data_IF_755361397161
#
_entry.id   IF_755361397161
#
_cell.length_a   1.000
_cell.length_b   1.000
_cell.length_c   1.000
_cell.angle_alpha   90.00
_cell.angle_beta   90.00
_cell.angle_gamma   90.00
#
_symmetry.space_group_name_H-M   'P 1'
#
loop_
_entity.id
_entity.type
_entity.pdbx_description
1 polymer ?
#
# COMPACT_ATOMS: atom_id res chain seq x y z
N UNK A 1 0.01 3.10 -6.65
CA UNK A 1 -1.78 3.07 -5.02
C UNK A 1 -2.22 2.21 -5.59
N UNK A 2 -2.91 1.98 -4.22
CA UNK A 2 -3.58 0.28 -4.51
C UNK A 2 -4.87 0.86 -3.80
N UNK A 3 -5.97 0.51 -3.91
CA UNK A 3 -7.36 0.82 -3.18
C UNK A 3 -7.46 -0.83 -2.14
N UNK A 4 -7.87 -0.61 -1.25
CA UNK A 4 -7.93 -2.33 -0.14
C UNK A 4 -9.73 -1.52 0.50
N UNK A 5 -10.49 -2.61 0.42
CA UNK A 5 -11.34 -2.54 1.58
C UNK A 5 -11.13 -2.77 2.64
N UNK A 6 -12.00 -1.02 3.61
CA UNK A 6 -11.37 -1.28 4.72
C UNK A 6 -12.33 -2.04 6.12
N UNK A 7 -13.13 -2.67 5.67
CA UNK A 7 -13.42 -3.56 6.38
C UNK A 7 -12.95 -3.94 7.32
N UNK A 8 -11.99 -5.26 7.66
CA UNK A 8 -11.04 -6.11 8.64
C UNK A 8 -10.32 -4.70 9.24
N UNK A 9 -10.62 -3.49 9.42
CA UNK A 9 -10.02 -2.29 9.96
C UNK A 9 -11.08 -1.45 10.79
N UNK A 10 -12.47 -1.58 10.47
CA UNK A 10 -13.83 -1.02 10.87
C UNK A 10 -13.65 -1.26 12.81
N UNK A 11 -13.40 -0.04 12.95
CA UNK A 11 -13.63 0.41 14.36
C UNK A 11 -12.03 0.82 14.95
N UNK A 12 -11.10 0.64 13.82
CA UNK A 12 -9.37 0.59 14.53
C UNK A 12 -9.69 2.28 14.09
N UNK A 13 -8.46 3.11 14.43
CA UNK A 13 -8.00 4.18 14.49
C UNK A 13 -7.30 4.15 13.20
N UNK A 14 -7.12 5.24 12.64
CA UNK A 14 -6.25 5.50 11.56
C UNK A 14 -5.08 5.27 11.49
N UNK A 15 -4.58 5.63 12.94
CA UNK A 15 -2.77 5.34 13.14
C UNK A 15 -2.77 3.85 13.61
N UNK A 16 -3.84 2.97 14.36
CA UNK A 16 -3.38 1.39 14.59
C UNK A 16 -3.54 0.38 13.00
N UNK A 17 -4.21 1.64 12.39
CA UNK A 17 -4.09 0.41 11.00
C UNK A 17 -2.86 0.92 10.23
N UNK A 18 -2.65 1.98 10.11
CA UNK A 18 -1.49 2.44 9.86
C UNK A 18 -0.17 1.45 10.11
N UNK A 19 -0.13 1.86 11.33
CA UNK A 19 1.34 1.05 12.34
C UNK A 19 0.78 -0.40 11.34
N UNK A 20 0.07 -0.98 11.77
CA UNK A 20 -0.19 -2.69 11.54
C UNK A 20 0.36 -2.81 10.02
N UNK A 21 -0.02 -1.87 9.48
CA UNK A 21 -0.07 -2.15 7.72
C UNK A 21 1.31 -1.90 7.50
N UNK A 22 1.90 -1.00 8.10
CA UNK A 22 3.17 -0.77 7.83
C UNK A 22 4.05 -1.73 7.93
N UNK A 23 3.73 -2.42 9.19
CA UNK A 23 5.02 -3.98 9.57
C UNK A 23 4.69 -4.94 8.31
N UNK A 24 3.62 -4.57 7.72
CA UNK A 24 3.70 -6.04 6.56
C UNK A 24 3.98 -4.57 5.40
N UNK A 25 5.08 -4.02 5.26
CA UNK A 25 5.95 -2.69 4.15
C UNK A 25 4.78 -2.47 3.50
N UNK A 26 3.54 -1.90 3.82
CA UNK A 26 2.35 -1.23 3.01
C UNK A 26 2.19 0.00 4.03
N UNK A 27 2.39 1.49 3.30
CA UNK A 27 1.63 2.55 3.77
C UNK A 27 0.60 2.47 3.59
N UNK A 28 -0.51 3.27 4.27
CA UNK A 28 -1.56 4.23 4.42
C UNK A 28 -1.52 5.10 3.99
N UNK A 29 -2.02 5.69 2.98
CA UNK A 29 -2.13 7.50 2.58
C UNK A 29 -3.40 7.77 2.66
N UNK A 30 -3.96 7.30 2.58
CA UNK A 30 -5.78 8.19 2.59
C UNK A 30 -6.89 7.27 2.67
N UNK A 31 -8.06 7.55 2.96
CA UNK A 31 -9.08 6.78 3.05
C UNK A 31 -10.43 7.96 2.53
N UNK A 32 -10.84 6.90 1.61
CA UNK A 32 -11.72 7.48 0.78
C UNK A 32 -13.30 7.16 1.09
N UNK A 33 -14.27 7.79 1.52
CA UNK A 33 -15.72 7.65 2.32
C UNK A 33 -16.70 7.93 1.53
N UNK A 34 -17.61 7.28 1.16
CA UNK A 34 -18.69 7.96 0.09
C UNK A 34 -18.43 8.82 -0.94
N UNK A 35 -17.52 8.02 -1.50
CA UNK A 35 -16.74 8.76 -2.91
C UNK A 35 -15.96 9.67 -2.59
N UNK A 36 -15.91 10.47 -1.31
CA UNK A 36 -14.81 11.49 -1.14
C UNK A 36 -13.53 10.87 -0.37
N UNK A 37 -12.56 11.61 -0.96
CA UNK A 37 -11.25 11.09 -0.43
C UNK A 37 -10.80 12.15 0.69
N UNK A 38 -10.34 11.74 2.05
CA UNK A 38 -9.92 12.15 3.15
C UNK A 38 -8.28 12.36 2.93
N UNK A 39 -7.32 12.80 2.62
CA UNK A 39 -5.86 12.94 2.58
C UNK A 39 -5.66 13.66 4.05
N UNK A 40 -4.71 13.08 4.47
CA UNK A 40 -4.14 13.18 5.59
C UNK A 40 -5.39 13.22 6.95
N UNK A 41 -5.47 12.02 7.49
CA UNK A 41 -6.38 11.60 8.05
C UNK A 41 -6.17 11.86 9.79
N UNK A 42 -6.64 12.01 10.65
CA UNK A 42 -6.24 12.47 11.99
C UNK A 42 -5.63 11.17 12.57
N UNK A 43 -4.76 10.64 13.61
CA UNK A 43 -4.23 9.63 14.22
C UNK A 43 -5.90 8.89 14.56
N UNK A 44 -6.44 9.61 15.10
CA UNK A 44 -7.81 9.47 16.08
C UNK A 44 -9.01 9.08 14.71
N UNK A 45 -8.62 9.29 13.76
CA UNK A 45 -9.61 9.03 12.46
C UNK A 45 -10.51 7.82 12.60
N UNK A 46 -11.62 7.29 12.88
CA UNK A 46 -12.03 6.01 13.25
C UNK A 46 -12.33 5.33 11.80
N UNK A 47 -11.56 4.77 11.15
CA UNK A 47 -12.35 3.83 10.40
C UNK A 47 -13.47 3.04 10.52
N UNK A 48 -14.59 3.08 9.56
CA UNK A 48 -15.78 2.83 9.28
C UNK A 48 -15.84 1.91 8.29
N UNK A 49 -17.02 0.77 8.01
CA UNK A 49 -17.56 -0.41 7.47
C UNK A 49 -17.45 0.64 6.21
N UNK A 50 -18.03 0.25 4.57
CA UNK A 50 -17.67 0.72 3.66
C UNK A 50 -16.43 1.44 3.57
N UNK A 51 -15.40 1.87 4.17
CA UNK A 51 -14.93 2.58 3.92
C UNK A 51 -13.58 1.70 2.83
N UNK A 52 -12.69 2.59 2.15
CA UNK A 52 -11.86 2.37 1.36
C UNK A 52 -10.80 2.85 1.18
N UNK A 53 -9.55 2.22 1.84
CA UNK A 53 -8.51 2.44 2.10
C UNK A 53 -7.14 2.84 0.55
N UNK A 54 -6.58 3.72 1.12
CA UNK A 54 -5.58 3.94 -0.26
C UNK A 54 -4.16 3.55 0.23
N UNK A 55 -3.57 2.84 -0.56
CA UNK A 55 -2.42 2.52 0.16
C UNK A 55 -1.17 2.20 -1.12
N UNK A 56 0.09 2.42 -0.54
CA UNK A 56 1.18 1.94 -1.42
C UNK A 56 1.77 0.90 -0.62
N UNK A 57 2.40 0.36 -1.56
CA UNK A 57 3.09 -0.91 -1.79
C UNK A 57 4.33 -0.59 -2.25
N UNK A 58 5.47 -1.04 -1.64
CA UNK A 58 7.12 -0.41 -2.70
C UNK A 58 7.30 -1.40 -3.52
N UNK A 59 7.33 -1.13 -4.85
CA UNK A 59 7.61 -2.38 -5.82
C UNK A 59 9.09 -2.42 -5.98
N UNK A 60 9.33 -3.81 -5.18
CA UNK A 60 10.66 -4.04 -5.18
C UNK A 60 11.25 -4.24 -6.68
N UNK A 61 11.53 -3.65 -7.48
CA UNK A 61 12.26 -3.54 -8.84
C UNK A 61 13.11 -5.42 -8.89
N UNK A 62 12.46 -6.17 -9.92
CA UNK A 62 13.44 -7.62 -9.70
C UNK A 62 14.49 -6.71 -10.83
N UNK A 63 15.44 -7.36 -10.33
CA UNK A 63 16.73 -7.34 -10.87
C UNK A 63 16.38 -8.35 -11.73
N UNK A 64 16.12 -8.00 -13.17
CA UNK A 64 16.36 -9.03 -14.44
C UNK A 64 18.06 -8.90 -14.48
N UNK A 65 17.99 -9.92 -14.04
CA UNK A 65 19.36 -10.21 -14.86
C UNK A 65 18.85 -10.85 -16.01
N UNK A 66 19.21 -9.93 -17.14
CA UNK A 66 19.71 -10.49 -18.55
C UNK A 66 20.93 -10.87 -18.82
N UNK A 67 20.85 -12.25 -18.51
CA UNK A 67 22.15 -12.72 -18.77
C UNK A 67 22.43 -13.05 -20.27
N UNK A 68 23.38 -11.98 -20.38
CA UNK A 68 24.22 -11.33 -21.92
C UNK A 68 25.17 -12.35 -22.34
N UNK A 69 24.37 -12.83 -23.19
CA UNK A 69 25.50 -14.18 -23.72
C UNK A 69 27.00 -13.48 -23.99
N UNK A 70 27.77 -14.04 -23.43
CA UNK A 70 29.07 -13.93 -24.16
C UNK A 70 29.50 -14.12 -25.59
N UNK A 71 29.96 -13.12 -26.35
CA UNK A 71 30.21 -13.37 -27.78
C UNK A 71 31.03 -14.89 -28.20
N UNK A 72 30.78 -15.45 -28.85
CA UNK A 72 31.17 -16.43 -29.20
C UNK A 72 32.20 -16.09 -29.68
N UNK A 73 33.46 -16.21 -29.41
CA UNK A 73 34.87 -15.54 -30.15
C UNK A 73 35.04 -16.90 -31.24
N UNK A 74 34.78 -16.98 -32.54
CA UNK A 74 35.37 -17.79 -33.31
C UNK A 74 37.06 -18.03 -33.37
N UNK A 75 37.56 -19.12 -33.23
CA UNK A 75 39.18 -19.24 -33.48
C UNK A 75 39.11 -20.27 -34.51
#
# INVERSE_FOLDING_TARGET
>A
MRELPAGPYAGKRYLDALLELRRKGITLVAIRRGGKLISNPSDDFMIREGDVMIVVIPIRATETTETHPAPLNSD
#
